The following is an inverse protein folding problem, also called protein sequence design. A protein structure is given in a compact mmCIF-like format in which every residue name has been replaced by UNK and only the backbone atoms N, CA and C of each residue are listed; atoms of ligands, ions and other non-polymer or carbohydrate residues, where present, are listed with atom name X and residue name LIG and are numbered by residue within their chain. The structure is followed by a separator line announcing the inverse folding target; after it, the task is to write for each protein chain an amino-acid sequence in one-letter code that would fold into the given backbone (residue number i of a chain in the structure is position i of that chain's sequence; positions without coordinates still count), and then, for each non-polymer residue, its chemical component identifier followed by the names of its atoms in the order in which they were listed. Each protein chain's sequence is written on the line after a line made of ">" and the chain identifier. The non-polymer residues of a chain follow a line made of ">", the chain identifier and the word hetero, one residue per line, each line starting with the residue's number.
data_IF_433594799174
#
_entry.id   IF_433594799174
#
_cell.length_a   1.000
_cell.length_b   1.000
_cell.length_c   1.000
_cell.angle_alpha   90.00
_cell.angle_beta   90.00
_cell.angle_gamma   90.00
#
_symmetry.space_group_name_H-M   'P 1'
#
loop_
_entity.id
_entity.type
_entity.pdbx_description
1 polymer ?
#
# COMPACT_ATOMS: atom_id res chain seq x y z
N UNK A 1 -0.44 -33.95 84.54
CA UNK A 1 0.32 -32.48 84.19
C UNK A 1 1.61 -32.66 83.12
N UNK A 2 1.42 -31.77 82.40
CA UNK A 2 2.44 -31.42 81.26
C UNK A 2 3.43 -32.57 80.52
N UNK A 3 3.55 -32.47 79.04
CA UNK A 3 3.12 -31.34 78.33
C UNK A 3 3.72 -32.21 76.81
N UNK A 4 3.91 -31.77 75.91
CA UNK A 4 4.42 -32.11 74.44
C UNK A 4 4.61 -33.27 73.66
N UNK A 5 4.98 -33.46 72.30
CA UNK A 5 4.94 -32.95 71.01
C UNK A 5 4.74 -33.83 70.00
N UNK A 6 3.90 -33.70 69.15
CA UNK A 6 4.71 -32.45 67.75
C UNK A 6 5.67 -33.38 66.87
N UNK A 7 5.22 -34.30 66.20
CA UNK A 7 6.33 -34.64 64.46
C UNK A 7 5.12 -35.21 63.54
N UNK A 8 4.98 -34.24 62.97
CA UNK A 8 5.40 -34.09 61.73
C UNK A 8 5.31 -35.51 60.49
N UNK A 9 4.26 -35.51 59.29
CA UNK A 9 4.37 -36.34 58.24
C UNK A 9 2.90 -36.55 57.84
N UNK A 10 2.84 -35.61 56.61
CA UNK A 10 3.96 -35.23 55.43
C UNK A 10 2.14 -35.53 54.54
N UNK A 11 1.59 -34.88 54.01
CA UNK A 11 0.92 -34.93 52.47
C UNK A 11 0.53 -33.38 52.47
N UNK A 12 1.69 -33.09 51.45
CA UNK A 12 2.27 -31.83 50.62
C UNK A 12 1.11 -32.70 49.31
N UNK A 13 0.09 -32.00 49.59
CA UNK A 13 -0.88 -32.30 47.78
C UNK A 13 -1.15 -31.06 47.59
N UNK A 14 -0.59 -30.20 46.38
CA UNK A 14 -0.88 -29.57 45.12
C UNK A 14 -1.79 -28.65 45.56
N UNK A 15 -0.45 -27.30 45.24
CA UNK A 15 -0.42 -25.96 44.53
C UNK A 15 0.17 -26.23 43.61
N UNK A 16 -0.76 -26.25 42.47
CA UNK A 16 -0.69 -26.01 41.11
C UNK A 16 -1.40 -25.14 41.31
N UNK A 17 -1.42 -23.45 41.16
CA UNK A 17 -1.71 -22.91 41.44
C UNK A 17 -1.72 -21.99 39.61
N UNK A 18 -2.30 -22.61 38.96
CA UNK A 18 -2.12 -22.47 37.62
C UNK A 18 -2.20 -21.21 37.23
N UNK A 19 -0.47 -20.57 36.51
CA UNK A 19 -0.66 -19.76 36.01
C UNK A 19 -1.88 -19.11 34.68
N UNK A 20 -3.16 -18.88 35.75
CA UNK A 20 -4.10 -18.10 34.96
C UNK A 20 -3.33 -17.02 33.95
N UNK A 21 -3.05 -17.51 32.94
CA UNK A 21 -2.46 -16.23 31.33
C UNK A 21 -3.91 -15.44 31.83
N UNK A 22 -3.89 -14.28 32.06
CA UNK A 22 -4.90 -13.12 31.91
C UNK A 22 -4.15 -12.94 30.49
N UNK A 23 -4.89 -13.48 29.34
CA UNK A 23 -5.29 -12.50 28.18
C UNK A 23 -5.42 -11.33 28.74
N UNK A 24 -4.42 -10.38 28.89
CA UNK A 24 -4.32 -8.95 29.03
C UNK A 24 -4.44 -8.69 27.56
N UNK A 25 -6.26 -8.62 27.21
CA UNK A 25 -6.71 -7.71 26.38
C UNK A 25 -6.58 -6.10 27.27
N UNK A 26 -5.70 -5.36 26.51
CA UNK A 26 -5.70 -4.19 26.64
C UNK A 26 -6.85 -3.69 25.42
N UNK A 27 -8.01 -3.17 26.39
CA UNK A 27 -9.17 -2.36 26.12
C UNK A 27 -8.84 -1.48 26.40
N UNK A 28 -8.45 -0.75 25.28
CA UNK A 28 -8.04 0.31 25.03
C UNK A 28 -10.00 1.32 25.30
N UNK A 29 -9.79 1.96 26.22
CA UNK A 29 -10.66 2.99 26.53
C UNK A 29 -10.97 3.78 25.67
N UNK A 30 -11.20 3.54 24.15
CA UNK A 30 -11.65 4.37 23.09
C UNK A 30 -13.04 4.75 23.89
N UNK A 31 -12.74 6.02 24.35
CA UNK A 31 -13.95 6.68 24.79
C UNK A 31 -14.63 7.41 23.74
N UNK A 32 -15.98 7.68 24.08
CA UNK A 32 -16.85 7.73 22.80
C UNK A 32 -17.01 8.97 21.64
N UNK A 33 -16.71 8.49 20.28
CA UNK A 33 -16.31 9.47 19.54
C UNK A 33 -15.16 9.17 18.30
N UNK A 34 -14.25 8.37 18.73
CA UNK A 34 -13.32 7.99 17.40
C UNK A 34 -14.21 7.02 16.59
N UNK A 35 -15.31 7.63 15.58
CA UNK A 35 -15.63 7.12 14.14
C UNK A 35 -14.22 6.30 13.78
N UNK A 36 -14.59 4.56 14.15
CA UNK A 36 -13.48 3.50 13.40
C UNK A 36 -13.63 4.18 11.72
N UNK A 37 -12.83 5.37 11.43
CA UNK A 37 -12.01 5.57 10.41
C UNK A 37 -11.48 4.16 9.65
N UNK A 38 -12.24 3.52 8.99
CA UNK A 38 -11.37 2.10 8.31
C UNK A 38 -10.52 2.21 7.67
N UNK A 39 -9.19 2.54 8.19
CA UNK A 39 -7.93 2.49 7.55
C UNK A 39 -7.67 1.75 6.93
N UNK A 40 -8.67 1.04 5.94
CA UNK A 40 -8.70 0.07 4.89
C UNK A 40 -7.11 -0.28 4.61
N UNK A 41 -6.53 -0.98 4.91
CA UNK A 41 -5.12 -1.25 4.99
C UNK A 41 -4.88 -0.54 2.76
N UNK A 42 -4.11 -0.08 2.92
CA UNK A 42 -3.49 -0.03 0.96
C UNK A 42 -3.38 -0.80 0.41
N UNK A 43 -4.81 -1.32 -0.54
CA UNK A 43 -4.90 -2.28 -1.10
C UNK A 43 -3.24 -2.76 -1.42
N UNK A 44 -2.41 -3.52 -1.27
CA UNK A 44 -1.42 -3.47 -1.65
C UNK A 44 -1.50 -3.72 -3.50
N UNK A 45 -0.68 -2.65 -4.58
CA UNK A 45 -1.35 -3.13 -5.88
C UNK A 45 0.36 -3.24 -6.32
N UNK A 46 0.61 -3.62 -7.93
CA UNK A 46 1.87 -3.52 -8.24
C UNK A 46 1.88 -2.57 -9.22
N UNK A 47 2.81 -1.53 -9.32
CA UNK A 47 2.77 -0.29 -10.28
C UNK A 47 4.10 -0.65 -10.55
N UNK A 48 3.94 0.08 -12.45
CA UNK A 48 5.10 -0.05 -12.80
C UNK A 48 5.29 1.30 -13.32
N UNK A 49 6.36 2.58 -13.09
CA UNK A 49 6.49 3.60 -13.19
C UNK A 49 7.81 3.93 -13.91
N UNK A 50 7.14 4.86 -15.12
CA UNK A 50 8.36 5.41 -15.95
C UNK A 50 8.98 6.49 -15.32
N UNK A 51 10.60 6.04 -14.68
CA UNK A 51 10.61 7.43 -13.68
C UNK A 51 12.64 7.37 -14.45
N UNK A 52 12.88 8.56 -14.48
CA UNK A 52 14.30 9.16 -15.10
C UNK A 52 14.90 9.64 -14.24
N UNK A 53 14.55 11.02 -13.63
CA UNK A 53 14.46 12.05 -12.84
C UNK A 53 14.46 11.58 -11.28
N UNK A 54 15.20 12.19 -10.68
CA UNK A 54 15.63 12.25 -8.71
C UNK A 54 14.29 12.34 -8.21
N UNK A 55 13.40 12.95 -8.98
CA UNK A 55 12.23 13.72 -7.99
C UNK A 55 11.02 12.44 -8.43
N UNK A 56 11.23 11.68 -8.95
CA UNK A 56 10.29 10.77 -9.58
C UNK A 56 10.76 9.35 -8.81
N UNK A 57 11.96 9.02 -8.94
CA UNK A 57 12.56 8.21 -8.20
C UNK A 57 12.42 7.93 -6.68
N UNK A 58 12.57 9.73 -6.40
CA UNK A 58 12.28 9.81 -4.83
C UNK A 58 10.38 9.54 -4.69
N UNK A 59 9.55 9.57 -5.09
CA UNK A 59 8.21 9.45 -5.36
C UNK A 59 8.09 7.64 -5.47
N UNK A 60 8.61 7.23 -6.20
CA UNK A 60 8.65 5.40 -6.17
C UNK A 60 9.16 5.30 -4.93
N UNK A 61 9.95 5.61 -4.34
CA UNK A 61 10.30 4.99 -3.09
C UNK A 61 9.56 5.16 -2.14
N UNK A 62 9.00 6.75 -2.15
CA UNK A 62 7.61 6.56 -1.12
C UNK A 62 6.45 5.44 -1.20
N UNK A 63 5.75 5.18 -2.63
CA UNK A 63 5.16 4.46 -3.07
C UNK A 63 5.27 3.27 -2.87
N UNK A 64 6.69 2.63 -2.28
CA UNK A 64 7.14 1.37 -1.80
C UNK A 64 7.13 1.78 -0.57
N UNK A 65 7.67 2.68 0.10
CA UNK A 65 7.37 2.40 1.45
C UNK A 65 5.98 2.46 2.15
N UNK A 66 5.08 2.94 1.38
CA UNK A 66 3.20 2.71 1.32
C UNK A 66 3.05 1.23 0.95
N UNK A 67 3.75 0.48 0.66
CA UNK A 67 3.36 -1.00 0.60
C UNK A 67 3.00 -1.77 -0.94
N UNK A 68 3.27 -0.99 -1.86
CA UNK A 68 3.04 -1.38 -3.20
C UNK A 68 4.42 -1.71 -3.94
N UNK A 69 4.02 -2.57 -4.46
CA UNK A 69 5.46 -3.64 -5.38
C UNK A 69 5.67 -2.52 -6.20
N UNK A 70 6.47 -1.92 -6.52
CA UNK A 70 6.92 -1.04 -7.76
C UNK A 70 8.26 -1.41 -8.92
N UNK A 71 7.70 -1.33 -10.25
CA UNK A 71 8.74 -1.69 -10.91
C UNK A 71 9.07 -0.10 -11.56
N UNK A 72 10.36 -0.15 -11.84
CA UNK A 72 10.75 1.50 -12.44
C UNK A 72 11.77 0.95 -13.96
N UNK A 73 10.98 1.30 -15.03
CA UNK A 73 11.69 1.71 -16.31
C UNK A 73 11.98 2.92 -16.20
N UNK A 74 13.40 3.09 -17.14
CA UNK A 74 13.84 4.08 -17.35
C UNK A 74 13.09 4.60 -19.17
N UNK A 75 12.97 3.81 -19.79
CA UNK A 75 11.93 4.33 -21.09
C UNK A 75 10.65 3.76 -21.22
N UNK A 76 9.91 4.30 -22.23
CA UNK A 76 8.27 3.55 -21.68
C UNK A 76 8.58 2.68 -22.99
N UNK A 77 9.42 2.37 -23.92
CA UNK A 77 9.69 1.39 -24.75
C UNK A 77 9.66 0.00 -23.89
N UNK A 78 10.09 -0.26 -22.61
CA UNK A 78 10.33 -1.27 -21.80
C UNK A 78 9.20 -1.82 -21.10
N UNK A 79 7.96 -1.31 -21.29
CA UNK A 79 6.57 -1.33 -20.61
C UNK A 79 6.33 -2.37 -21.26
N UNK A 80 5.89 -2.86 -22.37
CA UNK A 80 5.68 -4.30 -22.90
C UNK A 80 6.44 -4.99 -22.27
N UNK A 81 7.71 -5.41 -21.89
CA UNK A 81 8.50 -6.45 -21.40
C UNK A 81 8.22 -6.43 -19.97
N UNK A 82 8.13 -6.03 -19.39
CA UNK A 82 7.58 -6.06 -18.16
C UNK A 82 6.17 -6.20 -17.69
N UNK A 83 5.28 -5.86 -18.89
CA UNK A 83 4.04 -5.74 -18.87
C UNK A 83 3.99 -7.41 -18.46
N UNK A 84 4.66 -8.34 -19.39
CA UNK A 84 4.69 -9.76 -19.28
C UNK A 84 5.70 -10.64 -18.84
N UNK A 85 6.25 -10.26 -18.43
CA UNK A 85 7.55 -10.57 -17.25
C UNK A 85 6.77 -10.47 -16.08
N UNK A 86 5.65 -9.20 -15.55
CA UNK A 86 5.62 -9.33 -14.37
C UNK A 86 3.66 -8.90 -14.59
N UNK A 87 3.41 -9.37 -13.24
CA UNK A 87 1.72 -8.96 -12.89
C UNK A 87 1.41 -7.89 -12.54
N UNK A 88 1.35 -6.43 -13.37
CA UNK A 88 1.32 -5.30 -13.46
C UNK A 88 -0.33 -4.79 -13.12
N UNK A 89 -0.59 -4.21 -12.00
CA UNK A 89 -2.16 -3.57 -12.18
C UNK A 89 -2.45 -2.17 -12.89
N UNK A 90 -1.31 -1.60 -12.54
CA UNK A 90 -1.07 0.00 -12.67
C UNK A 90 0.59 0.55 -13.51
N UNK A 91 0.16 1.44 -14.33
CA UNK A 91 1.42 1.99 -15.05
C UNK A 91 1.23 3.93 -14.93
N UNK A 92 2.48 4.07 -14.60
CA UNK A 92 2.61 5.46 -14.16
C UNK A 92 3.41 5.80 -15.15
N UNK A 93 3.17 6.87 -16.06
CA UNK A 93 4.04 7.51 -16.98
C UNK A 93 3.67 8.70 -17.81
N UNK A 94 4.20 9.98 -17.98
CA UNK A 94 3.99 11.20 -18.48
C UNK A 94 2.85 10.92 -19.51
N UNK A 95 1.76 11.89 -19.66
CA UNK A 95 1.28 12.41 -20.62
C UNK A 95 1.53 12.57 -21.84
N UNK A 96 2.92 12.63 -21.59
CA UNK A 96 3.70 13.30 -23.11
C UNK A 96 3.78 12.23 -23.97
N UNK A 97 4.17 10.73 -23.24
CA UNK A 97 4.76 9.62 -23.74
C UNK A 97 3.31 8.45 -23.80
N UNK A 98 2.01 9.42 -24.10
CA UNK A 98 0.75 8.33 -24.31
C UNK A 98 0.45 7.82 -25.16
N UNK A 99 1.23 8.45 -26.29
CA UNK A 99 0.44 7.34 -27.05
C UNK A 99 1.43 6.07 -27.42
N UNK A 100 2.76 6.26 -27.14
CA UNK A 100 3.73 4.85 -26.89
C UNK A 100 3.35 4.28 -26.06
N UNK A 101 2.76 4.63 -24.22
CA UNK A 101 2.40 3.89 -23.16
C UNK A 101 1.11 2.83 -23.70
N UNK A 102 0.31 3.55 -24.61
CA UNK A 102 -1.23 2.82 -25.16
C UNK A 102 -0.90 1.64 -25.58
N UNK A 103 0.26 1.85 -27.14
CA UNK A 103 0.97 0.83 -28.29
C UNK A 103 0.98 -0.32 -27.37
N UNK A 104 2.68 0.22 -26.38
CA UNK A 104 3.00 -0.86 -25.73
C UNK A 104 1.71 -1.79 -24.70
N UNK A 105 0.87 -0.82 -24.33
CA UNK A 105 -0.12 -1.83 -23.28
C UNK A 105 -1.49 -1.95 -24.26
N UNK A 106 -1.52 -1.79 -25.34
CA UNK A 106 -2.35 -2.81 -26.69
C UNK A 106 -2.07 -4.48 -26.58
N UNK A 107 -0.91 -4.44 -26.47
CA UNK A 107 0.21 -5.89 -26.69
C UNK A 107 -0.77 -6.34 -24.90
N UNK A 108 -0.94 -6.19 -23.81
CA UNK A 108 -0.85 -6.40 -22.59
C UNK A 108 -2.24 -5.77 -21.47
N UNK A 109 -3.56 -6.48 -21.94
CA UNK A 109 -4.48 -5.55 -21.41
C UNK A 109 -5.17 -5.86 -19.92
N UNK A 110 -3.86 -5.93 -19.16
CA UNK A 110 -4.11 -6.24 -17.74
C UNK A 110 -4.07 -5.52 -16.75
N UNK A 111 -3.35 -3.95 -17.37
CA UNK A 111 -2.80 -3.03 -16.26
C UNK A 111 -3.68 -1.81 -16.80
N UNK A 112 -4.24 -0.83 -15.76
CA UNK A 112 -4.47 0.65 -15.99
C UNK A 112 -3.30 1.50 -16.20
N UNK A 113 -3.64 2.29 -17.07
CA UNK A 113 -2.94 3.53 -17.46
C UNK A 113 -3.52 4.56 -16.59
N UNK A 114 -2.41 5.39 -16.01
CA UNK A 114 -2.90 6.63 -14.99
C UNK A 114 -1.21 7.57 -15.43
N UNK A 115 -1.84 8.82 -16.53
CA UNK A 115 -1.20 9.81 -16.87
C UNK A 115 -0.48 10.71 -16.20
N UNK A 116 0.85 11.01 -15.74
CA UNK A 116 0.89 12.07 -15.18
C UNK A 116 1.06 13.29 -15.94
N UNK A 117 0.56 14.10 -15.66
CA UNK A 117 0.83 15.65 -16.63
C UNK A 117 1.77 16.31 -15.57
N UNK A 118 2.54 17.20 -16.57
CA UNK A 118 3.30 17.95 -16.30
C UNK A 118 2.37 19.67 -15.68
N UNK A 119 2.74 19.73 -14.74
CA UNK A 119 2.06 20.86 -13.64
C UNK A 119 2.45 22.38 -14.54
N UNK A 120 1.48 23.38 -14.70
CA UNK A 120 1.54 24.71 -15.42
C UNK A 120 1.31 24.86 -16.66
N UNK A 121 1.15 23.13 -17.37
CA UNK A 121 0.70 22.79 -19.03
C UNK A 121 -0.60 22.69 -19.39
N UNK A 122 -0.87 22.72 -20.33
CA UNK A 122 -2.23 22.36 -21.40
C UNK A 122 -2.33 20.74 -20.93
N UNK A 123 -1.36 20.29 -20.77
CA UNK A 123 -1.04 17.87 -20.09
C UNK A 123 -2.33 17.86 -18.97
N UNK A 124 -2.19 18.86 -18.31
CA UNK A 124 -3.31 18.99 -17.25
C UNK A 124 -4.62 19.37 -17.25
N UNK A 125 -5.24 19.83 -18.09
CA UNK A 125 -6.28 19.94 -18.44
C UNK A 125 -6.85 18.83 -19.57
N UNK A 126 -6.05 18.30 -20.76
CA UNK A 126 -6.12 17.46 -21.63
C UNK A 126 -6.34 16.10 -20.93
N UNK A 127 -5.48 16.06 -19.98
CA UNK A 127 -5.02 14.37 -18.98
C UNK A 127 -6.67 14.69 -18.45
N UNK A 128 -7.00 15.69 -17.44
CA UNK A 128 -8.11 15.24 -16.79
C UNK A 128 -9.79 15.65 -17.86
N UNK A 129 -9.59 15.40 -19.36
CA UNK A 129 -10.50 15.40 -19.73
C UNK A 129 -10.55 13.66 -20.19
N UNK A 130 -9.62 13.48 -20.66
CA UNK A 130 -9.44 11.93 -21.38
C UNK A 130 -9.20 10.68 -20.35
N UNK A 131 -9.05 10.80 -19.23
CA UNK A 131 -8.65 10.11 -17.99
C UNK A 131 -9.20 10.55 -16.86
N UNK A 132 -9.67 9.58 -16.03
CA UNK A 132 -10.65 10.12 -15.40
C UNK A 132 -9.82 10.16 -13.60
N UNK A 133 -8.53 9.68 -13.83
CA UNK A 133 -7.54 9.48 -12.57
C UNK A 133 -6.37 10.03 -13.26
N UNK A 134 -6.39 11.04 -14.20
CA UNK A 134 -5.19 11.62 -13.78
C UNK A 134 -4.56 12.40 -12.86
N UNK A 135 -3.11 11.94 -12.66
CA UNK A 135 -2.31 13.35 -11.68
C UNK A 135 -1.60 14.25 -12.51
N UNK A 136 -0.99 15.05 -11.40
CA UNK A 136 -0.42 16.18 -12.15
C UNK A 136 1.48 15.99 -11.00
N UNK A 137 2.77 15.78 -11.78
CA UNK A 137 3.33 16.14 -10.99
C UNK A 137 4.26 16.48 -10.37
N UNK A 138 3.56 17.86 -9.67
CA UNK A 138 3.38 18.25 -8.63
C UNK A 138 2.75 18.02 -7.46
N UNK A 139 1.69 17.06 -7.74
CA UNK A 139 0.63 16.35 -6.69
C UNK A 139 1.35 15.66 -5.57
N UNK A 140 0.67 15.77 -4.52
CA UNK A 140 1.42 15.37 -3.10
C UNK A 140 1.55 13.58 -3.62
N UNK A 141 2.28 12.66 -2.50
CA UNK A 141 2.29 11.50 -2.57
C UNK A 141 0.85 10.98 -1.95
N UNK A 142 0.28 11.83 -0.90
CA UNK A 142 -1.15 10.64 -0.96
C UNK A 142 -2.36 11.06 -2.31
N UNK A 143 -1.76 12.27 -2.84
CA UNK A 143 -3.22 11.86 -3.93
C UNK A 143 -2.47 10.60 -5.19
N UNK A 144 -1.37 10.82 -5.18
CA UNK A 144 -0.57 9.13 -5.83
C UNK A 144 -1.58 7.81 -5.09
N UNK A 145 -1.39 8.06 -3.77
CA UNK A 145 -1.44 6.54 -3.34
C UNK A 145 -3.12 7.01 -3.47
N UNK A 146 -4.12 7.46 -3.10
CA UNK A 146 -5.58 7.96 -3.16
C UNK A 146 -5.81 7.55 -4.82
N UNK A 147 -4.94 8.14 -5.63
CA UNK A 147 -5.32 7.49 -7.10
C UNK A 147 -5.36 6.34 -7.32
N UNK A 148 -3.52 5.41 -6.88
CA UNK A 148 -3.55 4.45 -7.40
C UNK A 148 -4.77 3.46 -6.50
N UNK A 149 -5.10 3.55 -5.27
CA UNK A 149 -6.32 2.77 -4.24
C UNK A 149 -7.81 2.72 -5.15
N UNK A 150 -8.01 3.80 -5.69
CA UNK A 150 -9.31 3.94 -6.25
C UNK A 150 -9.06 3.10 -7.87
N UNK A 151 -8.28 3.14 -8.52
CA UNK A 151 -7.44 2.43 -9.52
C UNK A 151 -8.15 0.69 -9.51
N UNK A 152 -7.00 0.85 -8.21
CA UNK A 152 -7.02 -0.78 -8.22
C UNK A 152 -8.26 -1.38 -7.81
N UNK A 153 -9.65 -0.52 -7.02
CA UNK A 153 -10.74 -0.65 -6.40
C UNK A 153 -11.78 -0.81 -7.88
N UNK A 154 -11.82 -0.32 -8.58
CA UNK A 154 -12.22 0.46 -9.82
C UNK A 154 -12.14 -1.36 -10.49
N UNK A 155 -11.02 -2.26 -10.51
CA UNK A 155 -10.71 -3.36 -11.38
C UNK A 155 -11.05 -4.57 -10.52
N UNK A 156 -11.15 -4.33 -8.76
CA UNK A 156 -11.79 -5.90 -8.19
C UNK A 156 -13.03 -5.67 -7.90
#
# INVERSE_FOLDING_TARGET
>A
MKKTTMTLAGCILILLAGNASACGESLFRVGKGVAFREYTAPLPGSVLAVANTEAELALVERLAAAGHEVHVVSDPSEISEELRNHKIDVVLAYYSARDVVEDEMTSVASATYIPVAMDGTVEVTEAGKQYQQSLSNEDSVLKYLKTIHKTLKEKS
#
